data_IF_448807377609
#
_entry.id   IF_448807377609
#
_cell.length_a   1.000
_cell.length_b   1.000
_cell.length_c   1.000
_cell.angle_alpha   90.00
_cell.angle_beta   90.00
_cell.angle_gamma   90.00
#
_symmetry.space_group_name_H-M   'P 1'
#
loop_
_entity.id
_entity.type
_entity.pdbx_description
1 polymer ?
#
# COMPACT_ATOMS: atom_id res chain seq x y z
N UNK A 1 -17.06 0.57 0.27
CA UNK A 1 -16.20 0.07 -0.30
C UNK A 1 -15.02 0.06 1.19
N UNK A 2 -14.53 -1.39 1.80
CA UNK A 2 -13.83 -1.03 2.89
C UNK A 2 -12.71 -0.33 2.42
N UNK A 3 -11.45 -0.02 3.29
CA UNK A 3 -10.25 0.53 3.30
C UNK A 3 -9.29 -0.06 2.73
N UNK A 4 -8.99 -1.11 3.34
CA UNK A 4 -8.56 -2.66 3.11
C UNK A 4 -8.43 -2.87 1.59
N UNK A 5 -9.84 -3.07 1.17
CA UNK A 5 -10.10 -3.44 -0.18
C UNK A 5 -9.42 -2.41 -1.65
N UNK A 6 -9.88 -0.90 -0.98
CA UNK A 6 -9.48 0.42 -1.92
C UNK A 6 -7.53 -0.33 -1.82
N UNK A 7 -6.93 -0.60 -0.55
CA UNK A 7 -5.80 -0.60 -0.57
C UNK A 7 -5.27 -1.84 -1.79
N UNK A 8 -5.37 -2.68 -1.28
CA UNK A 8 -5.56 -4.41 -2.36
C UNK A 8 -5.81 -3.98 -3.42
N UNK A 9 -6.70 -3.09 -3.90
CA UNK A 9 -6.75 -2.57 -5.35
C UNK A 9 -5.43 -1.36 -6.13
N UNK A 10 -5.27 -0.83 -4.98
CA UNK A 10 -4.20 0.10 -5.25
C UNK A 10 -2.79 -0.84 -5.69
N UNK A 11 -2.13 -1.47 -4.73
CA UNK A 11 -1.33 -2.36 -4.89
C UNK A 11 -1.45 -2.93 -6.01
N UNK A 12 -2.44 -3.78 -6.55
CA UNK A 12 -2.44 -4.65 -7.49
C UNK A 12 -2.22 -3.80 -8.69
N UNK A 13 -2.72 -2.90 -8.90
CA UNK A 13 -2.74 -1.81 -9.81
C UNK A 13 -0.86 -1.31 -10.31
N UNK A 14 -0.75 -1.05 -9.13
CA UNK A 14 0.95 -0.79 -9.19
C UNK A 14 1.70 -1.96 -9.93
N UNK A 15 1.44 -2.78 -9.40
CA UNK A 15 2.14 -4.13 -9.39
C UNK A 15 2.06 -4.79 -10.65
N UNK A 16 0.93 -4.71 -11.55
CA UNK A 16 0.46 -5.10 -12.64
C UNK A 16 1.34 -4.39 -13.82
N UNK A 17 1.31 -3.45 -13.89
CA UNK A 17 2.32 -2.37 -14.77
C UNK A 17 3.95 -2.66 -14.46
N UNK A 18 5.00 -3.29 -15.37
CA UNK A 18 6.43 -3.31 -15.16
C UNK A 18 6.66 -1.40 -14.72
N UNK A 19 6.27 -0.74 -15.98
CA UNK A 19 6.63 0.49 -16.01
C UNK A 19 5.43 1.40 -14.47
N UNK A 20 4.93 1.28 -13.82
CA UNK A 20 4.21 1.50 -12.69
C UNK A 20 5.02 1.11 -11.33
N UNK A 21 5.73 0.13 -11.58
CA UNK A 21 6.51 -0.45 -10.44
C UNK A 21 7.97 -0.01 -10.76
N UNK A 22 7.99 0.82 -11.67
CA UNK A 22 9.62 0.91 -11.63
C UNK A 22 9.24 2.54 -11.51
N UNK A 23 8.63 3.42 -11.81
CA UNK A 23 8.18 4.73 -11.52
C UNK A 23 8.10 4.76 -9.66
N UNK A 24 7.43 3.94 -9.15
CA UNK A 24 7.40 3.53 -8.07
C UNK A 24 8.57 3.78 -6.97
N UNK A 25 9.17 2.86 -7.57
CA UNK A 25 10.63 2.44 -6.76
C UNK A 25 11.36 3.41 -7.05
N UNK A 26 11.56 4.36 -8.14
CA UNK A 26 12.49 5.25 -8.38
C UNK A 26 12.00 6.33 -7.23
N UNK A 27 10.41 6.22 -7.45
CA UNK A 27 9.70 7.57 -6.14
C UNK A 27 10.62 7.31 -4.72
N UNK A 28 10.79 5.97 -3.83
CA UNK A 28 11.06 5.56 -2.90
C UNK A 28 12.27 5.81 -2.60
N UNK A 29 13.17 5.58 -4.24
CA UNK A 29 14.63 5.93 -4.22
C UNK A 29 14.36 8.21 -3.59
N UNK A 30 13.88 8.37 -4.52
CA UNK A 30 13.88 10.30 -4.51
C UNK A 30 13.14 10.80 -3.12
N UNK A 31 13.02 9.80 -2.33
CA UNK A 31 12.48 10.38 -0.60
C UNK A 31 12.89 9.81 0.27
N UNK A 32 14.30 9.12 -0.28
CA UNK A 32 15.22 8.34 1.12
C UNK A 32 14.38 7.02 1.70
N UNK A 33 13.44 6.66 1.56
CA UNK A 33 12.10 5.61 1.58
C UNK A 33 13.25 4.32 1.12
N UNK A 34 13.14 3.14 1.86
CA UNK A 34 13.50 1.54 1.42
C UNK A 34 13.17 1.47 0.27
N UNK A 35 13.85 0.92 -0.58
CA UNK A 35 13.80 0.20 -1.83
C UNK A 35 12.92 -1.47 -1.69
N UNK A 36 11.64 -1.12 -1.01
CA UNK A 36 10.48 -2.56 -0.95
C UNK A 36 9.76 -2.39 -2.00
N UNK A 37 9.86 -3.97 -2.45
CA UNK A 37 7.93 -3.87 -3.36
C UNK A 37 7.15 -3.69 -2.75
N UNK A 38 5.60 -3.52 -3.16
CA UNK A 38 4.76 -3.25 -2.55
C UNK A 38 4.24 -5.21 -2.58
N UNK A 39 3.84 -5.35 -1.69
CA UNK A 39 3.13 -6.85 -1.43
C UNK A 39 1.71 -6.57 -1.17
N UNK A 40 1.12 -7.88 -2.50
CA UNK A 40 -0.30 -7.79 -2.79
C UNK A 40 -0.75 -8.89 -1.69
N UNK A 41 -1.68 -8.67 -0.90
CA UNK A 41 -2.82 -9.89 -0.32
C UNK A 41 -2.86 -11.21 -1.49
N UNK A 42 -2.78 -11.90 -0.31
CA UNK A 42 -2.67 -13.64 -1.09
C UNK A 42 -3.49 -14.33 -0.94
N UNK A 43 -4.60 -14.79 -1.29
CA UNK A 43 -5.80 -15.66 -0.66
C UNK A 43 -5.69 -16.75 -0.20
N UNK A 44 -4.34 -17.34 -1.00
CA UNK A 44 -3.86 -18.70 -0.07
C UNK A 44 -2.65 -18.40 0.97
N UNK A 45 -2.61 -17.42 1.19
CA UNK A 45 -1.53 -17.17 2.34
C UNK A 45 -2.03 -16.49 3.30
N UNK A 46 -2.42 -17.02 4.66
CA UNK A 46 -2.61 -16.24 5.45
C UNK A 46 -2.59 -14.95 6.21
N UNK A 47 -1.25 -14.61 5.96
CA UNK A 47 -0.74 -13.61 6.69
C UNK A 47 -0.03 -12.60 5.62
N UNK A 48 -0.82 -12.70 4.35
CA UNK A 48 -0.24 -11.70 3.19
C UNK A 48 -0.69 -10.24 3.60
N UNK A 49 -2.77 -10.62 4.05
CA UNK A 49 -3.31 -9.07 4.17
C UNK A 49 -2.67 -8.04 5.62
N UNK A 50 -1.65 -9.00 6.11
CA UNK A 50 -0.98 -7.98 7.36
C UNK A 50 0.52 -7.54 6.80
N UNK A 51 0.93 -8.32 6.09
CA UNK A 51 2.18 -8.20 5.46
C UNK A 51 2.11 -7.08 4.36
N UNK A 52 1.00 -6.73 3.54
CA UNK A 52 0.23 -5.45 2.07
C UNK A 52 0.20 -4.60 3.04
N UNK A 53 -0.71 -4.73 4.53
CA UNK A 53 -0.39 -3.56 5.42
C UNK A 53 0.51 -2.89 5.93
N UNK A 54 1.22 -3.50 6.58
CA UNK A 54 2.87 -3.34 6.67
C UNK A 54 3.64 -2.54 6.20
N UNK A 55 3.72 -3.29 4.33
CA UNK A 55 4.02 -2.67 3.74
C UNK A 55 3.78 -1.42 3.38
N UNK A 56 2.33 -1.25 3.17
CA UNK A 56 1.99 0.08 2.94
C UNK A 56 2.21 0.96 3.38
N UNK A 57 1.86 0.88 4.99
CA UNK A 57 2.50 1.92 6.34
C UNK A 57 3.69 2.22 5.54
N UNK A 58 4.83 1.31 5.86
CA UNK A 58 6.14 1.71 5.34
C UNK A 58 6.16 2.63 4.29
N UNK A 59 5.27 2.57 3.47
CA UNK A 59 5.59 3.20 2.01
C UNK A 59 4.57 4.17 1.81
N UNK A 60 4.23 4.55 3.13
CA UNK A 60 2.72 5.71 3.15
C UNK A 60 3.03 6.69 1.53
N UNK A 61 4.50 7.79 2.38
CA UNK A 61 4.66 8.58 1.75
C UNK A 61 5.04 8.34 0.04
N UNK A 62 5.41 7.70 -0.17
CA UNK A 62 5.75 7.44 -1.68
C UNK A 62 4.19 6.95 -2.42
N UNK A 63 3.55 5.90 -1.66
CA UNK A 63 2.00 5.66 -2.10
C UNK A 63 1.24 7.12 -2.44
N UNK A 64 1.12 7.73 -1.40
CA UNK A 64 0.77 8.97 -1.44
C UNK A 64 1.08 10.04 -2.57
N UNK A 65 2.29 10.01 -2.65
CA UNK A 65 3.32 11.05 -3.77
C UNK A 65 2.52 10.20 -5.38
N UNK A 66 2.37 9.17 -5.55
CA UNK A 66 2.58 8.35 -6.89
C UNK A 66 1.46 8.06 -7.05
N UNK A 67 -0.06 7.86 -6.18
CA UNK A 67 -1.41 8.02 -6.17
C UNK A 67 -2.09 9.23 -6.75
N UNK A 68 -0.70 10.77 -6.32
CA UNK A 68 -1.54 11.54 -6.51
C UNK A 68 -0.78 12.28 -7.61
N UNK A 69 0.36 12.16 -8.52
CA UNK A 69 0.74 12.05 -9.94
C UNK A 69 0.04 11.21 -10.53
N UNK A 70 -0.33 9.93 -10.44
CA UNK A 70 -0.63 9.27 -11.92
C UNK A 70 -2.42 9.84 -11.50
N UNK A 71 -2.70 9.77 -12.65
CA UNK A 71 -4.30 10.24 -13.00
C UNK A 71 -5.27 9.37 -12.85
N UNK A 72 -5.08 8.26 -13.44
CA UNK A 72 -5.83 6.64 -13.29
C UNK A 72 -5.83 6.45 -12.16
N UNK A 73 -4.80 6.62 -10.93
CA UNK A 73 -4.80 5.63 -9.56
C UNK A 73 -5.17 7.43 -8.83
N UNK A 74 -5.69 8.26 -9.16
CA UNK A 74 -6.33 9.72 -8.12
C UNK A 74 -7.11 9.42 -7.35
N UNK A 75 -7.96 8.17 -7.77
CA UNK A 75 -9.52 7.87 -7.00
C UNK A 75 -9.29 6.99 -5.80
N UNK A 76 -7.47 6.28 -5.92
CA UNK A 76 -7.14 5.54 -5.00
C UNK A 76 -6.51 6.40 -3.58
N UNK A 77 -6.41 7.65 -3.64
CA UNK A 77 -5.75 8.59 -2.24
C UNK A 77 -6.77 8.26 -1.27
N UNK A 78 -5.68 8.09 -0.10
CA UNK A 78 -6.35 7.46 1.42
C UNK A 78 -5.99 9.25 1.43
N UNK A 79 -7.59 9.79 2.63
CA UNK A 79 -7.63 10.70 3.31
C UNK A 79 -6.99 10.10 4.95
N UNK A 80 -6.39 11.02 5.35
CA UNK A 80 -5.87 11.07 6.80
C UNK A 80 -6.83 9.74 7.92
N UNK A 81 -8.20 10.12 8.09
CA UNK A 81 -8.63 9.03 8.68
C UNK A 81 -9.02 7.57 8.18
N UNK A 82 -8.86 7.47 6.87
CA UNK A 82 -8.43 6.27 6.19
C UNK A 82 -7.34 5.67 6.53
N UNK A 83 -6.05 6.38 6.83
CA UNK A 83 -4.63 5.68 6.66
C UNK A 83 -4.52 5.43 8.25
N UNK A 84 -5.23 6.17 9.68
CA UNK A 84 -5.61 6.15 10.95
C UNK A 84 -6.06 5.12 11.09
N UNK A 85 -7.20 4.43 10.33
CA UNK A 85 -8.01 3.09 10.42
C UNK A 85 -6.98 1.45 9.48
N UNK A 86 -6.24 2.08 9.25
CA UNK A 86 -5.19 1.18 8.19
C UNK A 86 -4.51 0.41 9.29
N UNK A 87 -3.65 1.93 10.43
CA UNK A 87 -3.29 1.54 11.57
C UNK A 87 -3.80 1.20 12.33
N UNK A 88 -4.84 1.46 12.84
CA UNK A 88 -5.36 0.63 14.13
C UNK A 88 -5.84 -0.82 13.55
N UNK A 89 -6.28 -1.59 12.63
CA UNK A 89 -6.57 -2.42 11.66
C UNK A 89 -4.97 -3.25 11.93
N UNK A 90 -3.95 -2.86 11.56
CA UNK A 90 -2.37 -3.38 11.60
C UNK A 90 -2.36 -3.73 12.60
N UNK A 91 -2.20 -2.87 14.06
CA UNK A 91 -2.06 -3.18 15.51
C UNK A 91 -2.96 -4.16 16.02
N UNK A 92 -4.12 -4.23 15.30
CA UNK A 92 -5.26 -5.57 16.01
C UNK A 92 -4.91 -6.84 15.12
N UNK A 93 -4.34 -6.58 14.12
CA UNK A 93 -3.69 -8.21 13.68
C UNK A 93 -2.22 -8.46 14.35
N UNK A 94 -1.51 -7.36 14.48
CA UNK A 94 -0.57 -7.83 15.45
C UNK A 94 -0.60 -8.50 17.01
N UNK A 95 -1.96 -7.86 17.60
CA UNK A 95 -2.04 -8.05 19.06
C UNK A 95 -2.83 -9.37 19.10
N UNK A 96 -3.62 -9.76 17.88
CA UNK A 96 -4.39 -10.94 17.65
C UNK A 96 -3.48 -12.28 17.73
N UNK A 97 -2.16 -12.10 17.23
CA UNK A 97 -0.87 -12.76 16.96
C UNK A 97 -1.93 -14.33 15.97
N UNK A 98 -2.55 -14.39 15.14
CA UNK A 98 -3.38 -15.14 14.38
C UNK A 98 -1.95 -15.62 13.46
#
# INVERSE_FOLDING_TARGET
>A
MSVIYKLRKLVVRIRASPQRRERFQQQCVAIELPELELLPDIKTRWNSTEIMIERALKLRQALHNFTSADGDLKHYLFSDNEWKLIEEIHLLMQVCKL
#
